data_IF_618542941609
#
_entry.id   IF_618542941609
#
_cell.length_a   1.000
_cell.length_b   1.000
_cell.length_c   1.000
_cell.angle_alpha   90.00
_cell.angle_beta   90.00
_cell.angle_gamma   90.00
#
_symmetry.space_group_name_H-M   'P 1'
#
loop_
_entity.id
_entity.type
_entity.pdbx_description
1 polymer ?
#
# COMPACT_ATOMS: atom_id res chain seq x y z
N UNK A 1 2.13 3.76 13.82
CA UNK A 1 3.38 3.23 14.22
C UNK A 1 3.86 4.41 15.14
N UNK A 2 3.93 4.56 16.39
CA UNK A 2 4.61 5.47 16.89
C UNK A 2 5.71 5.96 16.18
N UNK A 3 6.28 7.65 16.89
CA UNK A 3 7.46 7.89 16.64
C UNK A 3 8.67 7.29 17.68
N UNK A 4 9.93 6.72 17.01
CA UNK A 4 10.83 6.98 18.01
C UNK A 4 11.58 7.77 18.74
N UNK A 5 11.63 7.12 19.71
CA UNK A 5 12.46 8.15 20.79
C UNK A 5 13.41 7.85 21.19
N UNK A 6 14.41 8.94 21.87
CA UNK A 6 15.70 8.27 22.53
C UNK A 6 16.67 8.06 21.46
N UNK A 7 16.55 7.93 20.56
CA UNK A 7 17.71 7.31 19.20
C UNK A 7 18.76 8.18 19.63
N UNK A 8 19.93 7.24 19.53
CA UNK A 8 21.37 8.10 19.48
C UNK A 8 21.94 7.81 18.23
N UNK A 9 22.54 9.08 18.04
CA UNK A 9 23.83 9.17 16.58
C UNK A 9 24.68 8.95 17.15
N UNK A 10 25.26 8.05 15.68
CA UNK A 10 27.15 8.32 16.23
C UNK A 10 27.35 9.66 16.30
N UNK A 11 29.01 9.52 16.69
CA UNK A 11 29.61 11.35 16.81
C UNK A 11 29.60 11.85 15.09
N UNK A 12 30.01 11.19 14.31
CA UNK A 12 29.73 11.60 12.56
C UNK A 12 28.75 11.94 12.35
N UNK A 13 27.29 11.35 12.29
CA UNK A 13 26.05 11.42 12.05
C UNK A 13 25.86 12.73 12.73
N UNK A 14 26.53 12.69 14.14
CA UNK A 14 25.83 14.24 14.76
C UNK A 14 26.36 15.77 14.48
N UNK A 15 27.55 15.01 13.69
CA UNK A 15 28.05 16.49 12.69
C UNK A 15 27.30 16.78 11.88
N UNK A 16 26.52 15.62 11.21
CA UNK A 16 25.66 15.36 10.00
C UNK A 16 24.42 16.08 9.80
N UNK A 17 23.40 15.41 10.53
CA UNK A 17 21.88 15.87 10.95
C UNK A 17 21.79 15.53 12.62
N UNK A 18 20.52 15.97 13.41
CA UNK A 18 20.41 15.69 14.20
C UNK A 18 18.70 14.74 14.49
N UNK A 19 18.69 13.97 14.98
CA UNK A 19 17.55 12.92 15.28
C UNK A 19 16.19 13.55 14.72
N UNK A 20 15.99 14.58 14.61
CA UNK A 20 14.79 15.32 14.43
C UNK A 20 15.12 15.99 12.40
N UNK A 21 16.66 15.68 12.10
CA UNK A 21 16.73 16.33 10.91
C UNK A 21 17.12 14.96 10.13
N UNK A 22 17.16 13.75 10.60
CA UNK A 22 17.17 12.85 9.33
C UNK A 22 16.39 12.34 8.05
N UNK A 23 15.13 12.65 8.30
CA UNK A 23 13.98 12.52 7.29
C UNK A 23 14.99 13.91 5.84
N UNK A 24 14.78 14.71 6.60
CA UNK A 24 15.22 16.17 5.80
C UNK A 24 16.16 16.59 4.81
N UNK A 25 17.44 16.22 5.91
CA UNK A 25 19.15 16.17 5.25
C UNK A 25 19.31 15.68 4.48
N UNK A 26 20.65 15.72 3.73
CA UNK A 26 21.11 14.84 2.96
C UNK A 26 21.34 13.29 3.11
N UNK A 27 21.57 12.38 2.89
CA UNK A 27 22.45 11.05 3.23
C UNK A 27 23.52 11.52 3.46
N UNK A 28 24.23 10.73 4.87
CA UNK A 28 25.73 10.81 5.28
C UNK A 28 26.44 9.83 4.13
N UNK A 29 27.30 10.88 3.68
CA UNK A 29 28.58 9.97 2.92
C UNK A 29 29.39 8.60 3.28
N UNK A 30 28.97 7.70 2.42
CA UNK A 30 29.85 6.55 2.80
C UNK A 30 30.15 5.93 1.99
N UNK A 31 31.68 5.63 1.86
CA UNK A 31 32.42 5.57 0.34
C UNK A 31 32.56 3.98 0.47
N UNK A 32 32.71 3.13 1.49
CA UNK A 32 32.83 1.74 1.33
C UNK A 32 31.63 0.84 1.88
N UNK A 33 31.09 -0.25 1.57
CA UNK A 33 30.42 -1.56 2.36
C UNK A 33 30.93 -1.49 3.89
N UNK A 34 32.45 -1.96 4.04
CA UNK A 34 33.24 -1.67 5.57
C UNK A 34 32.81 -0.36 6.37
N UNK A 35 32.55 0.86 5.83
CA UNK A 35 32.73 2.00 6.55
C UNK A 35 30.95 2.07 6.78
N UNK A 36 30.24 1.34 5.69
CA UNK A 36 28.92 1.30 5.94
C UNK A 36 28.26 0.52 7.30
N UNK A 37 29.19 -1.05 7.43
CA UNK A 37 28.85 -1.33 8.30
C UNK A 37 29.08 -1.36 9.90
N UNK A 38 30.63 -0.65 9.67
CA UNK A 38 31.15 0.14 10.74
C UNK A 38 29.93 1.02 11.36
N UNK A 39 29.30 2.13 10.61
CA UNK A 39 28.50 2.93 11.00
C UNK A 39 27.15 2.44 11.55
N UNK A 40 26.84 1.03 10.75
CA UNK A 40 25.55 0.68 12.08
C UNK A 40 25.94 -0.13 12.87
N UNK A 41 27.14 -0.45 13.20
CA UNK A 41 27.51 -1.43 14.52
C UNK A 41 27.44 -0.62 15.61
N UNK A 42 27.73 0.48 15.20
CA UNK A 42 28.04 1.56 16.16
C UNK A 42 26.56 2.38 16.83
N UNK A 43 25.81 2.31 15.79
CA UNK A 43 24.27 2.92 15.60
C UNK A 43 23.52 1.45 16.82
N UNK A 44 23.73 0.14 15.98
CA UNK A 44 23.27 -0.89 17.12
C UNK A 44 23.69 -0.89 18.34
N UNK A 45 24.28 -0.53 18.52
CA UNK A 45 25.26 -0.75 20.01
C UNK A 45 24.93 0.83 20.97
N UNK A 46 24.84 1.95 20.42
CA UNK A 46 23.86 3.07 20.72
C UNK A 46 22.35 3.02 20.96
N UNK A 47 21.67 1.98 20.25
CA UNK A 47 20.29 2.23 20.13
C UNK A 47 20.18 0.22 20.79
N UNK A 48 20.74 0.29 21.67
CA UNK A 48 20.35 -1.32 22.22
C UNK A 48 18.87 -1.46 22.63
N UNK A 49 17.88 -0.70 22.55
CA UNK A 49 16.50 -1.19 22.52
C UNK A 49 15.69 -1.04 21.67
N UNK A 50 16.92 -0.97 20.78
CA UNK A 50 15.77 -1.02 19.23
C UNK A 50 16.57 -2.33 18.08
N UNK A 51 16.26 -3.14 17.51
CA UNK A 51 16.67 -3.69 16.67
C UNK A 51 16.98 -3.22 15.05
N UNK A 52 17.69 -3.19 14.76
CA UNK A 52 18.30 -2.65 13.30
C UNK A 52 17.51 -3.50 11.86
N UNK A 53 16.90 -2.34 10.78
CA UNK A 53 16.26 -3.16 9.97
C UNK A 53 17.00 -1.82 8.67
N UNK A 54 17.08 -2.88 7.69
CA UNK A 54 17.49 -1.67 6.66
C UNK A 54 16.39 -1.88 5.22
N UNK A 55 16.44 -0.41 4.62
CA UNK A 55 15.80 -0.84 2.98
C UNK A 55 16.46 0.37 2.07
N UNK A 56 16.75 -0.32 1.05
CA UNK A 56 17.68 0.05 0.08
C UNK A 56 16.81 0.82 -1.18
N UNK A 57 17.20 2.08 -1.21
CA UNK A 57 16.11 2.73 -2.56
C UNK A 57 17.17 3.17 -3.51
N UNK A 58 17.30 3.54 -4.93
CA UNK A 58 17.59 3.57 -5.69
C UNK A 58 17.83 5.63 -5.49
N UNK A 59 16.73 6.05 -5.43
CA UNK A 59 16.32 7.30 -5.04
C UNK A 59 15.82 7.41 -3.46
N UNK A 60 16.30 8.87 -3.25
CA UNK A 60 15.58 9.41 -1.79
C UNK A 60 14.24 9.89 -2.36
N UNK A 61 12.92 9.35 -2.11
CA UNK A 61 11.96 9.65 -2.16
C UNK A 61 11.07 10.56 -1.25
N UNK A 62 10.63 11.78 -1.49
CA UNK A 62 10.58 12.55 -0.22
C UNK A 62 8.76 13.57 -0.43
N UNK A 63 8.56 13.56 0.54
CA UNK A 63 7.19 14.45 0.79
C UNK A 63 7.10 16.08 0.45
N UNK A 64 5.78 16.53 0.14
CA UNK A 64 6.37 17.88 0.00
C UNK A 64 6.58 18.76 1.31
N UNK A 65 6.96 18.59 2.07
CA UNK A 65 7.91 19.08 3.10
C UNK A 65 9.23 18.98 3.03
N UNK A 66 9.69 17.81 1.97
CA UNK A 66 10.84 17.63 1.72
C UNK A 66 11.78 16.50 2.59
N UNK A 67 10.84 15.96 3.74
CA UNK A 67 11.63 14.85 3.93
C UNK A 67 11.44 13.59 3.33
N UNK A 68 11.94 12.64 3.54
CA UNK A 68 12.19 10.74 3.19
C UNK A 68 10.59 10.77 4.06
N UNK A 69 10.12 9.44 3.12
CA UNK A 69 8.98 9.20 3.17
C UNK A 69 8.86 7.22 3.08
N UNK A 70 7.95 6.33 3.74
CA UNK A 70 7.82 5.67 3.56
C UNK A 70 6.44 4.88 3.73
N UNK A 71 6.00 5.93 2.89
CA UNK A 71 4.37 4.76 3.08
C UNK A 71 4.48 3.45 2.58
N UNK A 72 3.21 2.56 2.75
CA UNK A 72 2.92 1.49 2.83
C UNK A 72 2.20 1.72 1.43
N UNK A 73 2.00 0.88 -0.02
CA UNK A 73 1.56 1.23 -1.01
C UNK A 73 0.38 1.55 -0.93
N UNK A 74 -0.33 0.70 -0.34
CA UNK A 74 -1.94 1.14 0.04
C UNK A 74 -2.16 2.51 0.19
N UNK A 75 -1.33 3.00 0.89
CA UNK A 75 -1.54 4.52 1.10
C UNK A 75 -0.83 5.51 0.38
N UNK A 76 -0.24 5.09 -0.40
CA UNK A 76 0.81 6.10 -1.70
C UNK A 76 -0.68 6.89 -2.45
N UNK A 77 -0.96 8.17 -1.94
CA UNK A 77 -1.19 8.95 -2.85
C UNK A 77 -0.99 10.94 -2.46
N UNK A 78 -1.15 11.40 -3.07
CA UNK A 78 -1.11 12.90 -2.45
C UNK A 78 -2.44 13.13 -2.15
N UNK A 79 -3.44 12.19 -2.49
CA UNK A 79 -4.95 12.35 -2.26
C UNK A 79 -5.41 11.43 -2.31
N UNK A 80 -5.50 11.19 -1.36
CA UNK A 80 -6.51 9.63 -1.14
C UNK A 80 -7.57 9.56 -0.42
N UNK A 81 -8.39 9.28 -1.52
CA UNK A 81 -10.04 9.85 -0.80
C UNK A 81 -10.22 8.31 0.06
N UNK A 82 -11.49 8.34 1.22
CA UNK A 82 -11.52 7.05 2.12
C UNK A 82 -12.34 6.24 0.92
N UNK A 83 -12.78 6.33 -0.49
CA UNK A 83 -13.53 5.44 -1.49
C UNK A 83 -11.97 4.61 -2.15
N UNK A 84 -11.58 5.81 -2.26
CA UNK A 84 -10.19 4.86 -2.61
C UNK A 84 -9.07 4.20 -2.15
N UNK A 85 -9.33 3.97 -0.78
CA UNK A 85 -9.01 3.79 0.09
C UNK A 85 -9.60 2.15 0.45
N UNK A 86 -10.89 2.58 0.56
CA UNK A 86 -12.05 0.96 0.92
C UNK A 86 -11.84 0.03 -0.60
N UNK A 87 -11.42 0.38 -1.69
CA UNK A 87 -11.32 -0.04 -2.40
C UNK A 87 -10.06 -1.00 -2.77
N UNK A 88 -9.13 -0.37 -2.43
CA UNK A 88 -7.69 -0.44 -2.15
C UNK A 88 -7.73 -1.90 -1.38
N UNK A 89 -8.43 -1.61 -0.53
CA UNK A 89 -8.42 -2.53 0.75
C UNK A 89 -9.51 -3.29 0.38
N UNK A 90 -10.59 -3.65 -0.81
CA UNK A 90 -11.60 -4.55 -1.07
C UNK A 90 -10.62 -5.44 -2.28
N UNK A 91 -9.31 -4.84 -3.36
CA UNK A 91 -8.94 -5.50 -4.00
C UNK A 91 -7.87 -6.14 -2.96
N UNK A 92 -7.30 -5.99 -1.88
CA UNK A 92 -6.10 -6.49 -1.28
C UNK A 92 -7.03 -7.90 -0.24
N UNK A 93 -8.77 -7.75 -0.20
CA UNK A 93 -9.54 -8.75 0.88
C UNK A 93 -9.71 -10.11 -0.84
N UNK A 94 -9.83 -9.73 -1.85
CA UNK A 94 -10.05 -10.25 -3.05
C UNK A 94 -8.87 -10.93 -3.08
N UNK A 95 -7.72 -10.24 -3.50
CA UNK A 95 -6.37 -11.23 -3.97
C UNK A 95 -6.04 -12.24 -2.50
N UNK A 96 -6.50 -12.10 -1.22
CA UNK A 96 -6.06 -12.90 -0.36
C UNK A 96 -7.21 -13.83 -0.31
N UNK A 97 -8.33 -14.15 -0.92
CA UNK A 97 -8.91 -14.76 -0.95
C UNK A 97 -8.51 -15.80 -2.20
N UNK A 98 -8.04 -15.11 -3.11
CA UNK A 98 -7.95 -16.06 -4.55
C UNK A 98 -6.57 -16.76 -3.72
N UNK A 99 -5.60 -16.03 -3.35
CA UNK A 99 -4.12 -16.14 -2.81
C UNK A 99 -4.67 -17.98 -2.48
N UNK A 100 -5.69 -17.88 -1.12
CA UNK A 100 -5.87 -18.93 0.08
C UNK A 100 -6.52 -20.13 -1.23
N UNK A 101 -7.33 -20.14 -2.09
CA UNK A 101 -7.86 -20.66 -2.93
C UNK A 101 -6.51 -21.62 -3.80
N UNK A 102 -5.98 -20.64 -4.53
CA UNK A 102 -4.65 -21.12 -5.21
C UNK A 102 -3.84 -21.89 -3.85
N UNK A 103 -3.47 -21.78 -3.11
CA UNK A 103 -2.58 -22.59 -1.58
C UNK A 103 -3.42 -23.97 -1.82
N UNK A 104 -4.65 -24.02 -1.61
CA UNK A 104 -5.40 -25.00 -1.41
C UNK A 104 -5.45 -26.22 -2.64
N UNK A 105 -6.13 -25.52 -3.85
CA UNK A 105 -5.47 -26.36 -5.07
C UNK A 105 -4.03 -26.82 -5.36
N UNK A 106 -3.14 -26.21 -5.07
CA UNK A 106 -1.65 -26.48 -5.43
C UNK A 106 -1.16 -27.78 -4.03
N UNK A 107 -1.48 -27.38 -3.46
CA UNK A 107 -1.72 -28.31 -2.10
C UNK A 107 -0.25 -28.26 -1.38
N UNK A 108 -0.13 -26.54 -0.91
CA UNK A 108 0.90 -25.56 -0.90
C UNK A 108 0.85 -25.84 0.96
N UNK A 109 2.39 -26.48 0.98
CA UNK A 109 2.64 -26.08 2.85
C UNK A 109 1.86 -25.20 3.79
N UNK A 110 1.61 -25.36 4.48
CA UNK A 110 1.10 -24.38 5.74
C UNK A 110 -0.53 -23.40 5.25
N UNK A 111 -0.87 -24.38 3.70
CA UNK A 111 -2.12 -23.59 3.34
C UNK A 111 -3.34 -23.75 4.49
N UNK A 112 -3.58 -23.99 5.24
CA UNK A 112 -4.25 -23.84 6.48
C UNK A 112 -4.28 -23.06 7.44
N UNK A 113 -2.79 -22.17 7.88
CA UNK A 113 -2.29 -21.30 8.36
C UNK A 113 -2.62 -20.28 7.61
N UNK A 114 -2.41 -19.84 6.54
CA UNK A 114 -2.58 -18.84 5.48
C UNK A 114 -3.89 -18.58 5.19
N UNK A 115 -4.91 -19.51 5.44
CA UNK A 115 -6.12 -19.29 5.25
C UNK A 115 -7.09 -18.25 6.55
N UNK A 116 -6.60 -18.47 8.15
CA UNK A 116 -6.41 -18.18 8.81
C UNK A 116 -5.90 -17.13 9.31
N UNK A 117 -4.97 -16.44 8.31
CA UNK A 117 -4.65 -15.21 9.07
C UNK A 117 -4.39 -14.07 8.01
N UNK A 118 -4.91 -13.05 8.30
CA UNK A 118 -4.53 -11.85 6.94
C UNK A 118 -3.15 -11.75 6.84
N UNK A 119 -2.17 -11.36 8.21
CA UNK A 119 -0.70 -11.18 7.58
C UNK A 119 0.05 -11.97 7.31
N UNK A 120 -0.31 -13.39 6.54
CA UNK A 120 0.66 -14.15 6.48
C UNK A 120 0.13 -13.99 4.66
N UNK A 121 -1.37 -13.85 4.47
CA UNK A 121 -1.56 -13.45 2.99
C UNK A 121 -1.48 -12.17 2.27
N UNK A 122 -1.20 -10.94 3.48
CA UNK A 122 -0.69 -9.59 3.00
C UNK A 122 0.65 -10.04 3.02
N UNK A 123 1.35 -10.08 3.79
CA UNK A 123 2.78 -10.76 3.12
C UNK A 123 3.24 -11.28 2.36
N UNK A 124 2.59 -12.23 1.72
CA UNK A 124 2.94 -12.91 0.13
C UNK A 124 2.70 -12.07 -0.55
N UNK A 125 1.26 -11.45 -0.77
CA UNK A 125 0.88 -10.62 -2.00
C UNK A 125 1.80 -9.42 -1.45
N UNK A 126 2.51 -8.58 -0.68
CA UNK A 126 3.17 -7.59 -0.81
C UNK A 126 4.65 -8.00 -1.29
N UNK A 127 4.87 -9.14 -0.41
CA UNK A 127 6.45 -9.49 -1.19
C UNK A 127 6.74 -9.49 -2.16
N UNK A 128 5.69 -10.34 -3.31
CA UNK A 128 5.82 -10.81 -4.39
C UNK A 128 4.86 -9.94 -5.16
N UNK A 129 4.55 -8.45 -4.84
CA UNK A 129 4.01 -6.95 -5.22
C UNK A 129 2.63 -7.70 -6.33
N UNK A 130 1.75 -8.43 -5.66
CA UNK A 130 0.49 -8.83 -6.33
C UNK A 130 -0.10 -7.27 -6.19
N UNK A 131 -0.49 -7.17 -5.19
CA UNK A 131 -0.79 -5.45 -5.11
C UNK A 131 -0.82 -5.17 -4.08
N UNK A 132 -1.41 -3.73 -3.59
CA UNK A 132 -1.14 -2.68 -2.91
C UNK A 132 -1.60 -3.04 -1.15
N UNK A 133 -0.37 -3.35 -0.15
CA UNK A 133 -0.86 -3.95 1.03
C UNK A 133 -0.43 -2.28 2.14
N UNK A 134 -0.67 -3.12 2.99
CA UNK A 134 -0.40 -1.82 4.42
C UNK A 134 0.90 -2.24 5.11
N UNK A 135 1.65 -3.36 4.24
CA UNK A 135 3.07 -3.35 4.94
C UNK A 135 4.33 -2.91 3.95
N UNK A 136 5.30 -2.86 4.82
CA UNK A 136 6.61 -2.75 3.76
C UNK A 136 7.82 -3.59 3.57
N UNK A 137 8.31 -3.78 2.87
CA UNK A 137 9.63 -4.53 2.95
C UNK A 137 10.69 -4.03 3.43
N UNK A 138 11.30 -4.72 4.48
CA UNK A 138 12.55 -4.93 5.35
C UNK A 138 13.31 -5.89 5.27
N UNK A 139 14.72 -5.78 5.59
CA UNK A 139 15.68 -6.59 5.94
C UNK A 139 16.61 -6.57 7.23
N UNK A 140 16.60 -7.38 7.59
CA UNK A 140 17.95 -7.41 8.64
C UNK A 140 19.55 -7.67 7.96
N UNK A 141 19.39 -7.62 6.97
CA UNK A 141 20.98 -7.52 6.18
C UNK A 141 21.05 -6.25 5.45
N UNK A 142 21.91 -5.87 6.05
CA UNK A 142 22.25 -4.61 5.28
C UNK A 142 23.20 -4.75 3.39
N UNK A 143 24.25 -6.23 3.55
CA UNK A 143 24.03 -6.58 2.06
C UNK A 143 22.89 -6.57 1.25
N UNK A 144 22.20 -7.22 1.82
CA UNK A 144 20.29 -7.23 0.89
C UNK A 144 20.23 -5.97 0.36
N UNK A 145 19.93 -4.72 1.47
CA UNK A 145 19.57 -3.67 1.22
C UNK A 145 20.49 -2.55 0.25
N UNK A 146 21.57 -3.02 0.42
CA UNK A 146 22.77 -2.35 -0.44
C UNK A 146 22.16 -2.74 -1.90
N UNK A 147 22.74 -4.36 -2.20
CA UNK A 147 21.78 -4.97 -2.86
C UNK A 147 20.90 -4.75 -4.40
N UNK A 148 19.42 -4.15 -3.07
CA UNK A 148 18.59 -3.47 -3.71
C UNK A 148 18.78 -2.24 -4.18
N UNK A 149 19.45 -1.40 -3.46
CA UNK A 149 19.19 -0.06 -3.73
C UNK A 149 20.24 0.26 -4.98
N UNK A 150 21.30 -0.60 -5.49
CA UNK A 150 22.43 -0.56 -6.54
C UNK A 150 21.40 -1.34 -7.67
N UNK A 151 20.29 -1.97 -7.29
CA UNK A 151 19.78 -3.10 -8.64
C UNK A 151 19.01 -2.12 -9.24
N UNK A 152 19.36 -2.17 -10.96
CA UNK A 152 18.40 -1.47 -12.25
C UNK A 152 18.55 0.24 -12.05
N UNK A 153 19.76 0.71 -10.80
CA UNK A 153 19.73 2.23 -10.56
C UNK A 153 20.98 2.38 -11.61
N UNK A 154 20.26 3.77 -12.21
CA UNK A 154 20.90 4.32 -13.43
C UNK A 154 22.06 5.87 -12.55
N UNK A 155 21.81 5.78 -11.73
CA UNK A 155 22.15 6.96 -10.41
C UNK A 155 23.98 6.98 -10.24
N UNK A 156 24.28 7.84 -10.31
CA UNK A 156 25.80 7.57 -9.46
C UNK A 156 26.00 7.74 -7.93
N UNK A 157 25.01 7.26 -7.11
CA UNK A 157 24.52 6.99 -5.63
C UNK A 157 23.10 6.49 -5.51
N UNK A 158 22.95 6.03 -4.16
CA UNK A 158 22.08 5.23 -3.60
C UNK A 158 21.39 5.54 -2.34
N UNK A 159 20.62 5.14 -1.38
CA UNK A 159 20.23 5.56 -0.32
C UNK A 159 20.03 4.48 0.60
N UNK A 160 20.33 4.36 1.99
CA UNK A 160 20.33 3.20 2.72
C UNK A 160 19.40 3.78 3.95
N UNK A 161 18.85 3.33 4.57
CA UNK A 161 17.68 3.29 5.66
C UNK A 161 18.23 2.83 6.84
N UNK A 162 18.29 3.69 7.81
CA UNK A 162 18.23 2.56 8.90
C UNK A 162 16.95 2.87 9.97
N UNK A 163 15.91 1.58 10.38
CA UNK A 163 14.59 1.80 10.75
C UNK A 163 15.11 1.20 12.12
N UNK A 164 14.97 1.75 13.74
CA UNK A 164 15.15 1.24 14.49
C UNK A 164 13.43 0.37 15.32
N UNK A 165 13.35 -0.80 14.86
CA UNK A 165 11.94 -1.77 15.63
C UNK A 165 11.83 -2.28 17.12
N UNK A 166 10.77 -2.41 17.60
CA UNK A 166 10.96 -3.24 19.03
C UNK A 166 11.23 -4.61 18.73
N UNK A 167 11.87 -5.23 19.64
CA UNK A 167 12.72 -6.57 19.74
C UNK A 167 11.18 -7.44 19.12
N UNK A 168 11.25 -8.07 18.27
CA UNK A 168 10.58 -9.50 17.99
C UNK A 168 10.48 -10.66 18.83
N UNK A 169 9.39 -11.34 19.09
CA UNK A 169 9.88 -12.59 20.25
C UNK A 169 9.06 -13.78 19.25
N UNK A 170 8.36 -13.49 18.34
CA UNK A 170 7.86 -14.63 17.62
C UNK A 170 7.76 -14.45 16.18
N UNK A 171 7.58 -15.31 15.28
CA UNK A 171 7.13 -15.04 13.72
C UNK A 171 6.43 -13.68 13.59
N UNK A 172 5.14 -13.37 13.67
CA UNK A 172 4.77 -12.37 13.68
C UNK A 172 4.49 -11.84 15.91
N UNK A 173 4.99 -10.88 15.44
CA UNK A 173 5.46 -10.00 16.80
C UNK A 173 4.80 -8.20 16.36
N UNK A 174 3.58 -8.64 17.33
CA UNK A 174 2.89 -7.28 17.54
C UNK A 174 3.38 -6.27 18.89
N UNK A 175 2.88 -4.89 18.78
CA UNK A 175 4.07 -4.22 19.67
C UNK A 175 2.61 -3.33 20.19
N UNK A 176 1.70 -3.66 20.93
CA UNK A 176 0.53 -2.20 20.76
C UNK A 176 1.20 -1.11 21.63
N UNK A 177 2.14 -1.41 22.29
CA UNK A 177 2.75 0.54 22.69
C UNK A 177 3.68 0.83 21.45
N UNK A 178 3.68 0.57 20.21
CA UNK A 178 4.73 1.02 19.29
C UNK A 178 3.53 1.09 18.10
N UNK A 179 2.20 0.41 18.04
CA UNK A 179 1.46 0.15 17.27
C UNK A 179 2.45 -0.01 15.86
N UNK A 180 3.14 -1.23 16.38
CA UNK A 180 3.78 -2.01 15.30
C UNK A 180 3.32 -3.40 15.08
N UNK A 181 3.62 -4.07 13.78
CA UNK A 181 3.30 -5.57 13.26
C UNK A 181 4.73 -5.44 12.48
N UNK A 182 5.29 -6.52 13.30
CA UNK A 182 7.11 -7.29 12.65
C UNK A 182 6.38 -8.62 12.30
N UNK A 183 6.63 -9.06 10.90
CA UNK A 183 6.58 -10.23 10.48
C UNK A 183 7.74 -10.54 9.68
N UNK A 184 8.28 -11.97 9.98
CA UNK A 184 9.37 -12.35 9.83
C UNK A 184 9.40 -13.09 8.50
N UNK A 185 9.54 -13.10 7.39
CA UNK A 185 8.80 -13.93 6.05
C UNK A 185 9.48 -14.97 6.33
N UNK A 186 10.47 -15.49 6.66
CA UNK A 186 11.47 -16.86 6.39
C UNK A 186 10.69 -17.97 7.51
N UNK A 187 9.97 -17.66 8.27
CA UNK A 187 8.93 -18.18 9.36
C UNK A 187 7.19 -18.37 9.14
N UNK A 188 7.33 -17.64 8.30
CA UNK A 188 5.65 -17.39 7.38
C UNK A 188 5.39 -18.30 6.17
N UNK A 189 6.28 -17.76 5.56
CA UNK A 189 6.23 -18.84 4.15
C UNK A 189 6.80 -19.68 4.05
N UNK A 190 6.41 -20.72 3.38
CA UNK A 190 6.56 -22.31 2.74
C UNK A 190 7.88 -21.98 2.30
N UNK A 191 8.44 -23.54 2.13
CA UNK A 191 9.93 -23.34 1.53
C UNK A 191 10.10 -23.23 -0.01
N UNK A 192 8.92 -23.12 -0.82
CA UNK A 192 8.84 -23.34 -1.72
C UNK A 192 8.73 -21.96 -2.29
N UNK A 193 8.41 -20.77 -1.51
CA UNK A 193 8.63 -19.32 -1.69
C UNK A 193 9.92 -18.89 -0.95
N UNK A 194 11.25 -18.82 -2.69
CA UNK A 194 12.37 -18.86 -2.20
C UNK A 194 12.58 -17.62 -2.04
N UNK A 195 12.17 -16.54 -2.69
CA UNK A 195 12.53 -15.39 -2.64
C UNK A 195 12.93 -14.75 -1.30
N UNK A 196 11.56 -14.89 -0.02
CA UNK A 196 11.45 -14.07 0.87
C UNK A 196 13.05 -14.84 1.91
N UNK A 197 13.45 -16.15 1.87
CA UNK A 197 14.83 -16.83 2.21
C UNK A 197 16.44 -15.73 2.09
N UNK A 198 16.46 -15.86 0.59
CA UNK A 198 17.18 -14.95 0.10
C UNK A 198 17.55 -13.30 -0.50
N UNK A 199 16.29 -12.85 0.20
CA UNK A 199 16.27 -11.51 0.47
C UNK A 199 16.35 -11.23 2.45
N UNK A 200 16.02 -12.15 3.21
CA UNK A 200 16.46 -12.21 4.66
C UNK A 200 15.18 -11.45 4.96
N UNK A 201 13.94 -11.68 4.40
CA UNK A 201 13.25 -10.84 4.48
C UNK A 201 12.14 -10.36 5.38
N UNK A 202 11.89 -9.24 5.94
CA UNK A 202 10.50 -8.83 6.99
C UNK A 202 9.62 -7.68 6.52
N UNK A 203 8.52 -8.03 6.48
CA UNK A 203 7.62 -6.89 6.54
C UNK A 203 7.30 -6.32 7.93
N UNK A 204 7.09 -5.04 7.73
CA UNK A 204 6.38 -4.00 8.97
C UNK A 204 5.25 -3.51 8.12
N UNK A 205 4.62 -3.20 9.32
CA UNK A 205 3.36 -1.89 9.37
C UNK A 205 2.94 -1.40 10.43
N UNK A 206 1.73 -0.53 10.30
CA UNK A 206 1.10 -0.21 11.36
C UNK A 206 -0.06 -1.39 12.32
N UNK A 207 -0.30 -1.80 13.37
CA UNK A 207 -0.76 -2.81 13.92
C UNK A 207 -2.61 -2.18 13.85
N UNK A 208 -3.58 -3.00 13.52
CA UNK A 208 -4.83 -2.57 13.46
C UNK A 208 -5.59 -1.51 12.73
N UNK A 209 -4.86 -0.59 12.28
CA UNK A 209 -4.97 0.38 11.00
C UNK A 209 -5.14 -0.14 9.77
N UNK A 210 -6.31 0.30 9.51
CA UNK A 210 -6.60 -0.58 7.79
C UNK A 210 -7.17 1.25 6.72
N UNK A 211 -8.17 1.09 6.45
CA UNK A 211 -9.24 2.04 5.72
C UNK A 211 -9.45 3.23 6.97
N UNK A 212 -9.88 3.37 7.94
CA UNK A 212 -9.81 4.38 9.41
C UNK A 212 -8.19 4.79 10.06
N UNK A 213 -7.79 5.77 9.68
CA UNK A 213 -6.64 6.67 10.41
C UNK A 213 -6.89 7.92 10.86
N UNK A 214 -6.63 8.63 11.74
CA UNK A 214 -6.59 9.95 12.30
C UNK A 214 -5.50 10.68 11.26
N UNK A 215 -4.44 10.51 11.18
CA UNK A 215 -3.28 11.28 11.01
C UNK A 215 -2.21 10.32 10.44
N UNK A 216 -2.38 10.43 8.69
CA UNK A 216 -1.80 9.75 7.36
C UNK A 216 -0.17 9.82 8.19
N UNK A 217 0.34 10.78 8.90
CA UNK A 217 2.12 10.53 9.17
C UNK A 217 1.85 9.42 9.98
N UNK A 218 1.38 8.53 10.81
CA UNK A 218 1.55 7.72 11.44
C UNK A 218 1.66 6.28 10.92
N UNK A 219 0.90 6.23 9.37
CA UNK A 219 1.44 4.96 8.72
C UNK A 219 2.79 4.86 7.84
N UNK A 220 3.34 6.27 8.41
CA UNK A 220 5.06 6.48 7.92
C UNK A 220 6.01 5.59 8.05
N UNK A 221 6.93 4.61 7.64
CA UNK A 221 8.11 4.15 8.38
C UNK A 221 8.96 5.30 8.75
N UNK A 222 9.33 6.64 8.04
CA UNK A 222 9.99 7.02 8.33
C UNK A 222 9.84 7.64 10.04
N UNK A 223 8.57 7.60 10.86
CA UNK A 223 8.58 7.57 12.51
C UNK A 223 9.25 6.40 13.40
N UNK A 224 10.45 5.26 12.50
CA UNK A 224 11.53 4.33 12.98
C UNK A 224 12.54 4.89 12.59
N UNK A 225 12.96 5.70 11.58
CA UNK A 225 14.33 6.04 11.27
C UNK A 225 15.20 6.77 11.90
N UNK A 226 16.36 6.03 12.08
CA UNK A 226 17.19 6.02 12.51
C UNK A 226 18.81 7.23 12.11
N UNK A 227 18.69 6.38 10.64
CA UNK A 227 19.96 7.15 10.10
C UNK A 227 19.80 6.78 8.52
N UNK A 228 20.25 7.96 7.55
CA UNK A 228 20.42 7.65 6.44
C UNK A 228 22.00 7.92 5.86
N UNK A 229 21.92 6.62 4.79
CA UNK A 229 23.30 6.99 4.24
C UNK A 229 23.41 7.13 2.62
N UNK A 230 23.80 7.92 2.33
CA UNK A 230 24.14 7.60 0.58
C UNK A 230 25.35 7.31 0.17
N UNK A 231 24.99 5.64 -0.49
CA UNK A 231 26.39 5.12 -1.28
C UNK A 231 26.80 5.65 -2.14
N UNK A 232 27.92 5.05 -3.05
CA UNK A 232 28.80 5.05 -4.32
C UNK A 232 27.50 3.87 -5.07
N UNK A 233 27.02 4.12 -6.13
CA UNK A 233 26.31 3.16 -6.84
C UNK A 233 27.49 2.68 -8.01
N UNK A 234 27.97 2.14 -7.06
CA UNK A 234 29.63 1.46 -8.37
C UNK A 234 30.10 0.25 -7.20
N UNK A 235 30.54 -0.61 -8.25
CA UNK A 235 31.63 -1.86 -7.61
C UNK A 235 32.88 -1.37 -6.56
N UNK A 236 32.97 -0.34 -6.62
CA UNK A 236 34.14 0.06 -5.81
C UNK A 236 33.76 0.34 -4.35
N UNK A 237 32.06 0.60 -4.30
CA UNK A 237 31.71 0.90 -2.94
C UNK A 237 31.86 -0.80 -1.89
N UNK A 238 32.09 -2.07 -2.80
CA UNK A 238 31.77 -3.18 -2.27
C UNK A 238 33.41 -3.24 -2.19
N UNK A 239 34.08 -2.71 -2.89
CA UNK A 239 36.18 -3.28 -2.09
C UNK A 239 36.25 -4.93 -2.99
N UNK A 240 36.88 -5.09 -2.02
CA UNK A 240 38.01 -6.35 -3.05
C UNK A 240 37.27 -7.92 -1.51
N UNK A 241 36.67 -7.80 -0.80
CA UNK A 241 36.02 -8.77 0.24
C UNK A 241 34.77 -9.12 0.10
N UNK A 242 33.74 -8.11 -0.23
CA UNK A 242 32.82 -8.19 -0.20
C UNK A 242 32.15 -8.29 -1.61
N UNK A 243 30.98 -8.02 -2.12
CA UNK A 243 30.47 -8.39 -3.50
C UNK A 243 28.38 -8.01 -3.44
N UNK A 244 28.00 -7.34 -4.01
CA UNK A 244 26.83 -7.48 -4.44
C UNK A 244 26.44 -8.41 -4.52
N UNK A 245 25.13 -8.66 -3.85
CA UNK A 245 23.92 -10.15 -4.20
C UNK A 245 23.52 -9.79 -6.22
N UNK A 246 23.94 -10.63 -6.73
CA UNK A 246 23.12 -11.00 -8.09
C UNK A 246 21.83 -11.00 -8.20
N UNK A 247 21.42 -10.32 -9.19
CA UNK A 247 19.70 -10.60 -9.48
C UNK A 247 19.35 -11.73 -9.15
N UNK A 248 19.60 -12.70 -10.00
CA UNK A 248 19.29 -13.97 -9.84
C UNK A 248 19.24 -15.12 -8.80
N UNK A 249 20.25 -14.43 -7.96
CA UNK A 249 20.07 -14.64 -6.21
C UNK A 249 19.05 -13.84 -5.43
N UNK A 250 18.83 -12.68 -5.38
CA UNK A 250 17.49 -11.72 -5.01
C UNK A 250 16.65 -12.34 -5.50
N UNK A 251 16.04 -12.67 -7.31
CA UNK A 251 14.87 -13.01 -7.57
C UNK A 251 15.16 -14.23 -8.34
N UNK A 252 14.98 -15.60 -7.12
CA UNK A 252 15.45 -16.75 -8.19
C UNK A 252 14.28 -17.37 -8.70
N UNK A 253 15.26 -18.42 -9.60
CA UNK A 253 13.83 -18.91 -10.50
C UNK A 253 13.30 -19.92 -10.38
N UNK A 254 12.28 -20.20 -10.74
CA UNK A 254 11.55 -21.54 -10.36
C UNK A 254 10.97 -21.55 -9.09
N UNK A 255 10.44 -20.00 -8.50
CA UNK A 255 9.71 -20.08 -7.39
C UNK A 255 8.25 -20.10 -7.87
N UNK A 256 7.68 -21.61 -6.77
CA UNK A 256 6.62 -21.77 -7.21
C UNK A 256 5.42 -20.85 -6.33
N UNK A 257 5.35 -19.95 -5.76
CA UNK A 257 5.09 -18.86 -5.36
C UNK A 257 4.82 -17.76 -6.26
N UNK A 258 6.03 -17.53 -6.49
CA UNK A 258 6.02 -16.45 -7.47
C UNK A 258 5.15 -16.57 -8.73
N UNK A 259 5.00 -17.79 -9.29
CA UNK A 259 4.01 -18.33 -10.54
C UNK A 259 2.46 -18.26 -10.23
N UNK A 260 2.45 -18.97 -8.68
CA UNK A 260 0.83 -18.72 -7.86
C UNK A 260 0.47 -17.35 -8.01
N UNK A 261 1.48 -16.51 -7.68
CA UNK A 261 0.98 -14.93 -7.74
C UNK A 261 0.64 -14.22 -9.04
N UNK A 262 1.66 -14.80 -9.63
CA UNK A 262 0.98 -14.53 -11.64
C UNK A 262 0.41 -14.51 -11.73
N UNK A 263 -0.51 -15.61 -11.35
CA UNK A 263 -2.59 -16.12 -11.40
C UNK A 263 -3.40 -15.11 -10.75
N UNK A 264 -2.66 -14.55 -9.84
CA UNK A 264 -3.48 -14.19 -8.74
C UNK A 264 -4.05 -12.68 -9.72
N UNK A 265 -3.41 -12.56 -10.49
CA UNK A 265 -3.64 -10.75 -11.69
C UNK A 265 -4.89 -10.78 -12.11
N UNK A 266 -4.44 -12.30 -13.01
CA UNK A 266 -5.85 -12.73 -13.92
C UNK A 266 -7.22 -12.87 -13.14
N UNK A 267 -6.86 -13.40 -12.00
CA UNK A 267 -8.32 -13.67 -11.27
C UNK A 267 -8.95 -12.25 -10.14
N UNK A 268 -8.07 -11.63 -9.97
CA UNK A 268 -8.52 -10.62 -9.64
C UNK A 268 -9.13 -9.57 -10.40
N UNK A 269 -9.17 -9.17 -11.73
CA UNK A 269 -9.94 -8.45 -12.33
C UNK A 269 -11.38 -9.25 -13.03
N UNK A 270 -10.89 -10.03 -12.60
CA UNK A 270 -12.49 -11.10 -12.64
C UNK A 270 -13.31 -11.06 -11.72
N UNK A 271 -12.66 -11.38 -10.61
CA UNK A 271 -13.69 -10.97 -9.10
C UNK A 271 -14.14 -9.36 -9.11
N UNK A 272 -13.04 -8.18 -9.36
CA UNK A 272 -13.53 -7.03 -8.99
C UNK A 272 -14.86 -6.59 -9.33
N UNK A 273 -14.61 -6.68 -10.61
CA UNK A 273 -15.40 -5.90 -11.96
C UNK A 273 -17.07 -6.24 -11.69
N UNK A 274 -17.80 -7.57 -11.24
CA UNK A 274 -18.81 -8.07 -10.59
C UNK A 274 -19.46 -7.32 -9.60
N UNK A 275 -18.28 -6.97 -8.36
CA UNK A 275 -18.40 -6.25 -7.17
C UNK A 275 -18.86 -5.04 -7.50
N UNK A 276 -18.33 -4.22 -8.09
CA UNK A 276 -17.97 -2.73 -8.49
C UNK A 276 -19.69 -2.78 -9.15
N UNK A 277 -20.05 -3.19 -10.10
CA UNK A 277 -20.83 -3.34 -10.67
C UNK A 277 -22.40 -3.34 -9.81
N UNK A 278 -22.09 -4.23 -8.64
CA UNK A 278 -22.84 -4.47 -7.54
C UNK A 278 -23.29 -3.21 -6.76
N UNK A 279 -21.99 -2.26 -6.12
CA UNK A 279 -21.99 -1.13 -6.01
C UNK A 279 -22.70 -0.16 -6.40
N UNK A 280 -22.35 0.17 -7.50
CA UNK A 280 -22.62 0.80 -8.41
C UNK A 280 -24.14 0.85 -8.91
N UNK A 281 -24.84 -0.57 -8.74
CA UNK A 281 -26.26 -0.59 -9.31
C UNK A 281 -27.15 -0.61 -7.66
N UNK A 282 -26.51 -0.46 -6.70
CA UNK A 282 -27.21 -0.74 -5.86
C UNK A 282 -27.26 1.27 -4.98
N UNK A 283 -26.54 1.89 -4.81
CA UNK A 283 -26.35 3.53 -5.21
C UNK A 283 -27.35 4.13 -6.02
N UNK A 284 -27.15 3.63 -7.53
CA UNK A 284 -28.26 4.06 -8.53
C UNK A 284 -29.98 3.43 -8.21
N UNK A 285 -30.04 2.68 -7.90
CA UNK A 285 -31.20 2.31 -7.04
C UNK A 285 -32.01 2.98 -6.10
N UNK A 286 -30.87 3.37 -5.07
CA UNK A 286 -31.21 4.60 -3.87
C UNK A 286 -31.59 5.72 -4.22
N UNK A 287 -30.74 6.07 -5.48
CA UNK A 287 -30.87 7.77 -5.78
C UNK A 287 -31.93 7.32 -6.68
N UNK A 288 -32.53 6.72 -7.40
CA UNK A 288 -33.80 6.81 -8.62
C UNK A 288 -35.02 6.69 -7.61
N UNK A 289 -35.28 6.12 -6.65
CA UNK A 289 -36.00 6.18 -5.84
C UNK A 289 -36.55 7.59 -5.21
N UNK A 290 -35.11 8.39 -4.74
CA UNK A 290 -34.99 9.72 -4.00
C UNK A 290 -35.49 10.83 -4.63
N UNK A 291 -35.19 10.33 -6.90
CA UNK A 291 -35.56 11.39 -6.98
C UNK A 291 -36.98 11.16 -7.94
N UNK A 292 -37.82 9.70 -7.91
CA UNK A 292 -39.27 9.35 -8.29
C UNK A 292 -39.91 10.27 -7.18
N UNK A 293 -39.47 10.29 -6.03
CA UNK A 293 -40.09 10.54 -4.74
C UNK A 293 -40.27 12.29 -5.22
N UNK A 294 -39.14 12.66 -5.36
CA UNK A 294 -39.42 13.98 -5.19
C UNK A 294 -40.12 14.36 -6.75
N UNK A 295 -40.18 13.67 -7.81
CA UNK A 295 -40.62 14.27 -9.20
C UNK A 295 -42.26 14.40 -8.84
N UNK A 296 -42.85 13.16 -8.04
CA UNK A 296 -44.03 13.08 -7.53
C UNK A 296 -44.84 14.06 -7.23
N UNK A 297 -43.83 15.07 -6.07
CA UNK A 297 -44.96 16.00 -5.37
C UNK A 297 -45.19 17.03 -6.42
N UNK A 298 -44.50 16.87 -7.81
CA UNK A 298 -44.99 17.77 -8.80
C UNK A 298 -46.16 17.58 -9.66
N UNK A 299 -45.58 16.40 -9.83
CA UNK A 299 -46.10 15.35 -11.09
C UNK A 299 -46.45 13.75 -10.83
N UNK A 300 -47.18 13.53 -10.47
CA UNK A 300 -47.76 12.21 -10.01
C UNK A 300 -47.62 10.74 -10.75
N UNK A 301 -47.68 11.29 -12.36
CA UNK A 301 -47.38 10.24 -12.88
C UNK A 301 -45.84 10.09 -13.45
N UNK A 302 -44.78 10.76 -12.92
CA UNK A 302 -43.51 10.41 -12.88
C UNK A 302 -43.12 9.48 -12.39
N UNK A 303 -42.97 7.81 -13.31
CA UNK A 303 -42.71 6.69 -13.65
C UNK A 303 -41.33 5.83 -14.06
N UNK A 304 -40.77 6.63 -14.15
CA UNK A 304 -39.40 6.17 -14.47
C UNK A 304 -38.35 7.83 -14.35
N UNK A 305 -37.18 7.20 -14.40
CA UNK A 305 -35.80 8.76 -13.83
C UNK A 305 -35.88 9.78 -14.72
N UNK A 306 -36.11 9.14 -16.10
CA UNK A 306 -35.58 10.34 -17.10
C UNK A 306 -36.93 11.14 -17.07
N UNK A 307 -38.02 10.95 -17.00
CA UNK A 307 -39.15 11.73 -16.72
C UNK A 307 -39.02 12.25 -15.62
N UNK A 308 -39.17 11.89 -14.33
CA UNK A 308 -38.46 12.34 -13.39
C UNK A 308 -37.42 13.55 -13.01
N UNK A 309 -36.20 13.53 -14.10
CA UNK A 309 -35.46 14.71 -14.40
C UNK A 309 -36.15 15.61 -14.97
N UNK A 310 -36.55 15.17 -16.26
CA UNK A 310 -37.15 16.65 -16.77
C UNK A 310 -38.29 17.12 -15.93
N UNK A 311 -39.25 16.37 -15.25
CA UNK A 311 -40.24 17.39 -14.18
C UNK A 311 -39.33 17.98 -12.98
N UNK A 312 -37.98 17.86 -12.59
CA UNK A 312 -37.29 18.48 -11.31
C UNK A 312 -36.66 19.54 -12.35
N UNK A 313 -36.02 19.07 -13.72
CA UNK A 313 -35.60 20.42 -14.49
C UNK A 313 -36.21 21.54 -14.51
N UNK A 314 -37.65 21.68 -14.78
CA UNK A 314 -38.77 22.42 -14.98
C UNK A 314 -38.96 22.91 -13.30
N UNK A 315 -39.12 22.22 -12.25
CA UNK A 315 -39.78 22.93 -11.23
C UNK A 315 -38.69 23.51 -10.20
N UNK A 316 -37.08 22.55 -9.87
CA UNK A 316 -36.29 23.12 -9.42
C UNK A 316 -35.18 23.65 -9.75
N UNK A 317 -35.15 25.22 -10.20
CA UNK A 317 -34.10 26.16 -11.32
C UNK A 317 -32.32 25.67 -10.47
N UNK A 318 -32.65 25.75 -8.93
CA UNK A 318 -31.60 25.57 -8.41
C UNK A 318 -30.82 23.89 -8.26
N UNK A 319 -31.47 23.17 -8.88
CA UNK A 319 -31.02 21.65 -8.90
C UNK A 319 -30.44 21.27 -10.19
N UNK A 320 -30.37 22.27 -11.18
CA UNK A 320 -30.09 21.67 -12.40
C UNK A 320 -29.03 21.56 -12.82
N UNK A 321 -28.11 21.87 -12.24
CA UNK A 321 -26.44 20.81 -12.30
C UNK A 321 -26.63 19.78 -11.71
N UNK A 322 -27.27 19.50 -10.57
CA UNK A 322 -26.81 17.81 -10.14
C UNK A 322 -28.07 17.39 -11.44
N UNK A 323 -29.08 17.82 -11.72
CA UNK A 323 -30.17 16.93 -12.25
C UNK A 323 -29.27 16.53 -14.33
N UNK A 324 -28.56 17.53 -14.12
CA UNK A 324 -27.49 17.14 -15.54
C UNK A 324 -26.38 15.96 -15.64
N UNK A 325 -25.92 15.88 -14.46
CA UNK A 325 -24.97 14.92 -13.80
C UNK A 325 -25.52 14.06 -13.81
N UNK A 326 -26.99 13.71 -12.93
CA UNK A 326 -27.32 12.67 -12.97
C UNK A 326 -28.53 12.33 -14.14
N UNK A 327 -28.35 13.10 -15.37
CA UNK A 327 -28.73 12.46 -16.21
C UNK A 327 -27.85 11.57 -17.44
N UNK A 328 -26.38 12.56 -17.42
CA UNK A 328 -24.92 11.72 -17.72
C UNK A 328 -24.96 10.66 -17.47
N UNK A 329 -25.21 10.09 -16.01
CA UNK A 329 -24.96 9.01 -15.25
C UNK A 329 -26.06 7.98 -15.69
N UNK A 330 -26.98 8.17 -16.34
CA UNK A 330 -28.57 7.16 -16.38
C UNK A 330 -27.88 6.95 -17.72
N UNK A 331 -27.12 7.62 -18.54
CA UNK A 331 -26.25 6.70 -19.72
C UNK A 331 -25.22 5.97 -18.96
N UNK A 332 -24.77 6.09 -18.47
CA UNK A 332 -23.67 5.43 -18.02
C UNK A 332 -24.23 4.17 -17.53
N UNK A 333 -25.57 4.14 -16.47
CA UNK A 333 -25.96 3.05 -15.90
C UNK A 333 -26.35 2.28 -17.08
N UNK A 334 -26.92 2.60 -17.98
CA UNK A 334 -27.56 2.09 -18.92
C UNK A 334 -26.53 0.78 -19.92
N UNK A 335 -25.34 1.43 -20.31
CA UNK A 335 -24.33 1.14 -20.44
C UNK A 335 -23.70 -0.39 -19.56
N UNK A 336 -23.59 0.18 -17.98
CA UNK A 336 -23.49 -0.64 -17.35
C UNK A 336 -24.27 -2.26 -17.07
N UNK A 337 -25.72 -1.92 -17.29
CA UNK A 337 -26.75 -3.30 -17.36
C UNK A 337 -26.91 -3.85 -18.54
N UNK A 338 -26.42 -2.96 -19.41
CA UNK A 338 -26.39 -3.93 -21.26
C UNK A 338 -25.31 -4.57 -21.62
N UNK A 339 -24.31 -4.00 -21.29
CA UNK A 339 -22.49 -3.97 -22.06
C UNK A 339 -21.49 -4.13 -20.86
N UNK A 340 -22.12 -4.60 -19.24
CA UNK A 340 -20.84 -4.69 -18.65
C UNK A 340 -19.82 -5.71 -18.61
N UNK A 341 -19.90 -6.26 -19.60
CA UNK A 341 -17.93 -6.45 -19.87
C UNK A 341 -17.32 -5.44 -20.95
N UNK A 342 -18.20 -4.76 -21.41
CA UNK A 342 -17.23 -3.53 -21.90
C UNK A 342 -17.09 -2.02 -21.33
N UNK A 343 -17.33 -2.24 -19.86
CA UNK A 343 -17.53 -1.32 -19.05
C UNK A 343 -15.89 -1.24 -18.06
N UNK A 344 -14.74 -0.24 -18.07
CA UNK A 344 -13.80 -0.38 -17.45
C UNK A 344 -13.73 0.13 -15.88
N UNK A 345 -13.07 -0.73 -14.92
CA UNK A 345 -13.08 -0.82 -13.51
C UNK A 345 -12.95 0.61 -13.43
N UNK A 346 -12.15 1.51 -13.69
CA UNK A 346 -11.71 2.91 -13.77
C UNK A 346 -12.60 3.79 -14.13
N UNK A 347 -13.48 3.42 -14.72
CA UNK A 347 -14.56 4.46 -15.52
C UNK A 347 -15.92 3.69 -14.58
N UNK A 348 -15.89 3.07 -13.77
CA UNK A 348 -17.07 2.11 -12.86
C UNK A 348 -17.01 3.38 -11.47
N UNK A 349 -15.51 3.10 -11.19
CA UNK A 349 -15.39 3.57 -9.76
C UNK A 349 -15.48 5.23 -10.05
N UNK A 350 -14.93 5.69 -11.29
CA UNK A 350 -15.31 7.51 -11.34
C UNK A 350 -16.78 7.63 -11.15
N UNK A 351 -17.86 7.15 -11.90
CA UNK A 351 -18.94 7.25 -11.69
C UNK A 351 -19.77 6.82 -10.50
N UNK A 352 -19.44 5.78 -9.77
CA UNK A 352 -19.46 5.32 -8.54
C UNK A 352 -19.84 6.53 -7.75
N UNK A 353 -18.31 6.97 -7.56
CA UNK A 353 -17.90 8.47 -6.84
C UNK A 353 -18.81 9.99 -7.01
N UNK A 354 -19.37 9.85 -8.36
CA UNK A 354 -20.21 10.99 -8.71
C UNK A 354 -21.18 10.41 -8.25
N UNK A 355 -21.95 9.11 -8.48
CA UNK A 355 -23.39 9.03 -7.87
C UNK A 355 -23.07 9.15 -6.02
N UNK A 356 -22.46 8.77 -5.50
CA UNK A 356 -22.36 9.17 -3.96
C UNK A 356 -22.30 10.65 -3.61
N UNK A 357 -21.30 11.60 -4.24
CA UNK A 357 -21.47 13.00 -4.07
C UNK A 357 -22.99 13.49 -4.21
N UNK A 358 -23.61 12.84 -5.97
CA UNK A 358 -24.83 13.74 -5.72
C UNK A 358 -25.63 12.69 -4.83
N UNK A 359 -25.88 11.79 -4.21
CA UNK A 359 -26.56 11.69 -3.28
C UNK A 359 -26.53 12.23 -1.96
N UNK A 360 -25.36 12.80 -1.73
CA UNK A 360 -25.11 13.87 -0.47
C UNK A 360 -25.41 15.14 -1.42
N UNK A 361 -25.57 15.59 -2.22
CA UNK A 361 -26.43 17.04 -2.60
C UNK A 361 -27.61 17.02 -2.46
N UNK A 362 -28.02 15.55 -3.21
CA UNK A 362 -29.73 16.14 -3.08
C UNK A 362 -30.27 15.84 -1.90
N UNK A 363 -29.84 14.87 -0.90
CA UNK A 363 -29.99 14.35 0.35
C UNK A 363 -30.15 15.81 1.47
N UNK A 364 -28.86 16.69 1.00
CA UNK A 364 -28.87 18.05 1.67
C UNK A 364 -30.05 18.81 1.39
N UNK A 365 -29.68 19.19 0.25
CA UNK A 365 -31.44 19.77 0.03
C UNK A 365 -32.71 19.65 0.30
N UNK A 366 -32.81 18.46 0.74
CA UNK A 366 -34.30 17.76 1.17
C UNK A 366 -34.17 18.10 2.87
N UNK A 367 -33.11 18.47 3.75
CA UNK A 367 -32.82 18.80 4.77
C UNK A 367 -33.22 20.39 5.26
#
# INVERSE_FOLDING_TARGET
MRQISGTMLTPDLRKHTSSKGVASDSGYVVNTYRELVEQVAKLSYLNKDFLLFFRGQANDYKNKAGKSTFYPTIYRSDYLTQQELDYRFDKLYSASKILAELFKKHKIEGQYELRRKKHIQWSILQHYEVTETPLIDVTQSIRVACSFAQLNNDQKTAFIYVFGLPYYTNRISINSEHDLINIRLLSITPPQALRPYFQEGFLVGTDDITNEYERKEELDLNNRLIAKFEIPNSGLFWGNSFDRIPEDALYPKNDEIENICKDIDRDLKTEIAPLNIGIFLKLWAELEQVVLKQARLYIRDAHNVRNAISVLLKYEESKYSLLKELDNLRMFRNAVVHKPTSINNDELNKNIQVLEKLKREINAYNS
#
